data_IF_311817390373
#
_entry.id   IF_311817390373
#
_cell.length_a   1.000
_cell.length_b   1.000
_cell.length_c   1.000
_cell.angle_alpha   90.00
_cell.angle_beta   90.00
_cell.angle_gamma   90.00
#
_symmetry.space_group_name_H-M   'P 1'
#
loop_
_entity.id
_entity.type
_entity.pdbx_description
1 polymer ?
#
# COMPACT_ATOMS: atom_id res chain seq x y z
N UNK A 1 -31.14 12.07 1.67
CA UNK A 1 -31.33 11.23 0.30
C UNK A 1 -29.65 10.37 0.58
N UNK A 2 -29.59 8.81 0.98
CA UNK A 2 -28.38 8.51 0.61
C UNK A 2 -27.28 8.70 -0.75
N UNK A 3 -26.65 9.39 -0.93
CA UNK A 3 -26.07 9.06 -1.86
C UNK A 3 -25.63 7.90 -2.91
N UNK A 4 -25.31 7.52 -3.51
CA UNK A 4 -25.44 6.02 -4.16
C UNK A 4 -23.73 6.03 -3.83
N UNK A 5 -23.34 4.95 -3.72
CA UNK A 5 -21.89 4.10 -2.81
C UNK A 5 -21.41 4.38 -4.59
N UNK A 6 -19.67 5.32 -4.40
CA UNK A 6 -19.20 5.06 -5.25
C UNK A 6 -18.70 4.27 -6.04
N UNK A 7 -19.05 3.59 -7.15
CA UNK A 7 -18.58 2.45 -7.81
C UNK A 7 -17.63 2.49 -8.28
N UNK A 8 -16.77 1.44 -7.78
CA UNK A 8 -15.04 1.24 -8.14
C UNK A 8 -15.42 1.16 -9.37
N UNK A 9 -14.21 1.95 -9.97
CA UNK A 9 -14.07 1.98 -11.62
C UNK A 9 -13.30 1.42 -12.24
N UNK A 10 -12.41 0.50 -11.75
CA UNK A 10 -11.23 -0.57 -12.09
C UNK A 10 -10.11 -0.21 -12.20
N UNK A 11 -9.32 -0.76 -12.02
CA UNK A 11 -7.52 -0.43 -12.03
C UNK A 11 -7.45 -0.15 -12.82
N UNK A 12 -7.71 -0.41 -14.29
CA UNK A 12 -7.37 0.14 -15.32
C UNK A 12 -7.01 1.37 -15.82
N UNK A 13 -8.30 1.97 -15.31
CA UNK A 13 -9.11 3.41 -15.43
C UNK A 13 -8.72 4.43 -14.22
N UNK A 14 -7.76 3.59 -13.00
CA UNK A 14 -6.96 4.45 -12.13
C UNK A 14 -5.69 4.35 -12.78
N UNK A 15 -5.18 3.57 -13.18
CA UNK A 15 -3.84 3.70 -14.31
C UNK A 15 -3.85 5.18 -15.09
N UNK A 16 -4.55 4.52 -16.37
CA UNK A 16 -4.69 5.69 -16.91
C UNK A 16 -5.09 7.12 -16.58
N UNK A 17 -5.23 7.26 -15.79
CA UNK A 17 -5.82 8.70 -15.16
C UNK A 17 -4.50 9.07 -14.10
N UNK A 18 -3.87 8.00 -13.58
CA UNK A 18 -2.33 8.76 -12.97
C UNK A 18 -1.31 8.93 -13.79
N UNK A 19 -1.20 8.38 -15.10
CA UNK A 19 -0.53 7.92 -16.25
C UNK A 19 -1.37 9.72 -16.91
N UNK A 20 -1.79 9.83 -17.02
CA UNK A 20 -2.39 11.13 -17.35
C UNK A 20 -1.70 12.21 -16.81
N UNK A 21 -2.13 12.67 -15.51
CA UNK A 21 -1.40 13.53 -15.16
C UNK A 21 -0.23 13.19 -14.38
N UNK A 22 1.02 12.47 -15.17
CA UNK A 22 2.33 12.24 -14.96
C UNK A 22 2.59 11.99 -13.19
N UNK A 23 2.04 11.13 -13.00
CA UNK A 23 1.89 10.68 -10.89
C UNK A 23 3.43 9.96 -11.53
N UNK A 24 4.09 9.95 -10.47
CA UNK A 24 5.69 9.84 -10.24
C UNK A 24 5.50 8.22 -9.82
N UNK A 25 4.74 8.25 -8.87
CA UNK A 25 4.36 6.91 -7.90
C UNK A 25 3.31 5.68 -9.00
N UNK A 26 3.76 4.68 -8.98
CA UNK A 26 3.32 3.63 -10.08
C UNK A 26 2.31 2.76 -9.34
N UNK A 27 1.34 2.75 -9.77
CA UNK A 27 0.06 2.31 -9.79
C UNK A 27 -0.31 1.35 -8.52
N UNK A 28 1.03 0.19 -8.09
CA UNK A 28 0.86 -0.94 -7.14
C UNK A 28 1.31 0.05 -6.04
N UNK A 29 2.22 1.26 -6.21
CA UNK A 29 2.69 1.84 -4.63
C UNK A 29 1.60 2.37 -4.36
N UNK A 30 1.19 3.26 -5.41
CA UNK A 30 -0.32 4.08 -4.96
C UNK A 30 -1.56 3.60 -4.44
N UNK A 31 -1.78 2.42 -4.46
CA UNK A 31 -2.21 0.86 -4.14
C UNK A 31 -2.29 1.14 -2.78
N UNK A 32 -0.83 0.52 -2.32
CA UNK A 32 -0.82 0.35 -1.20
C UNK A 32 -0.65 1.42 -0.18
N UNK A 33 -0.06 2.75 -0.94
CA UNK A 33 -0.07 4.16 -0.03
C UNK A 33 -1.58 4.84 0.43
N UNK A 34 -1.84 4.14 0.00
CA UNK A 34 -3.70 4.49 0.02
C UNK A 34 -3.81 3.93 1.25
N UNK A 35 -3.85 2.00 0.76
CA UNK A 35 -4.19 1.18 2.14
C UNK A 35 -3.34 1.62 3.47
N UNK A 36 -2.46 1.93 3.62
CA UNK A 36 -1.86 2.37 4.51
C UNK A 36 -2.40 3.55 4.71
N UNK A 37 -2.63 4.75 4.21
CA UNK A 37 -3.39 5.52 4.88
C UNK A 37 -4.58 5.36 5.58
N UNK A 38 -5.53 4.06 5.21
CA UNK A 38 -6.90 3.77 5.52
C UNK A 38 -6.47 3.19 6.73
N UNK A 39 -5.45 2.69 6.18
CA UNK A 39 -4.57 1.57 7.72
C UNK A 39 -4.38 2.44 9.22
N UNK A 40 -4.01 3.46 8.76
CA UNK A 40 -3.55 4.33 10.18
C UNK A 40 -4.47 4.89 11.55
N UNK A 41 -3.63 4.55 12.73
CA UNK A 41 -4.56 4.19 13.87
C UNK A 41 -4.95 5.80 14.16
N UNK A 42 -4.09 6.51 12.88
CA UNK A 42 -4.86 8.28 13.22
C UNK A 42 -6.15 8.84 13.22
N UNK A 43 -6.79 9.54 13.42
CA UNK A 43 -8.22 10.13 13.33
C UNK A 43 -8.00 11.30 12.66
N UNK A 44 -7.24 11.67 12.24
CA UNK A 44 -6.83 12.97 11.38
C UNK A 44 -5.68 13.01 10.10
N UNK A 45 -5.79 11.45 9.57
CA UNK A 45 -5.10 11.17 8.26
C UNK A 45 -6.15 11.54 7.40
N UNK A 46 -5.39 12.07 6.44
CA UNK A 46 -6.40 12.91 5.19
C UNK A 46 -5.87 12.09 4.31
N UNK A 47 -7.43 11.79 3.55
CA UNK A 47 -7.34 11.02 2.04
C UNK A 47 -7.00 11.91 1.60
N UNK A 48 -7.20 13.40 0.89
CA UNK A 48 -6.80 14.45 0.30
C UNK A 48 -5.38 14.33 0.39
N UNK A 49 -4.87 14.67 1.52
CA UNK A 49 -3.44 15.10 1.64
C UNK A 49 -2.48 13.69 0.88
N UNK A 50 -3.18 12.43 1.54
CA UNK A 50 -2.34 11.33 0.59
C UNK A 50 -2.28 11.01 -0.68
N UNK A 51 -2.80 12.05 -1.62
CA UNK A 51 -3.65 11.75 -2.63
C UNK A 51 -2.61 13.10 -3.26
N UNK A 52 -2.47 14.19 -2.40
CA UNK A 52 -0.97 15.28 -3.03
C UNK A 52 -0.36 14.78 -2.90
N UNK A 53 0.19 13.97 -1.93
CA UNK A 53 1.72 13.15 -1.58
C UNK A 53 2.08 12.23 -2.81
N UNK A 54 1.01 11.86 -3.44
CA UNK A 54 1.61 11.21 -4.99
C UNK A 54 1.89 12.17 -5.80
N UNK A 55 2.09 13.56 -5.80
CA UNK A 55 2.98 14.05 -6.24
C UNK A 55 3.93 15.24 -5.56
N UNK A 56 4.48 14.72 -4.59
CA UNK A 56 5.12 15.51 -3.69
C UNK A 56 4.27 16.27 -2.88
N UNK A 57 3.36 16.33 -2.87
CA UNK A 57 2.81 17.71 -1.75
C UNK A 57 1.73 18.06 -2.44
N UNK A 58 1.90 18.88 -3.69
CA UNK A 58 1.60 19.61 -4.52
C UNK A 58 0.59 18.92 -5.77
N UNK A 59 -0.55 19.22 -6.11
CA UNK A 59 -1.48 18.55 -7.57
C UNK A 59 -1.10 19.09 -8.37
N UNK A 60 -0.84 17.99 -9.53
CA UNK A 60 -0.78 18.10 -10.88
C UNK A 60 -1.75 19.42 -11.49
N UNK A 61 -1.45 20.30 -12.61
CA UNK A 61 -1.91 21.31 -12.91
C UNK A 61 -3.02 20.94 -13.88
N UNK A 62 -4.45 21.25 -14.02
CA UNK A 62 -5.65 21.00 -14.27
C UNK A 62 -6.15 22.09 -15.32
N UNK A 63 -6.75 21.65 -16.33
CA UNK A 63 -7.63 22.31 -17.36
C UNK A 63 -9.12 22.96 -16.65
N UNK A 64 -9.25 22.42 -15.66
CA UNK A 64 -10.45 22.77 -15.26
C UNK A 64 -10.97 22.23 -13.76
N UNK A 65 -12.02 22.98 -13.11
CA UNK A 65 -12.43 21.94 -12.00
C UNK A 65 -13.06 20.50 -11.90
N UNK A 66 -14.07 20.41 -13.22
CA UNK A 66 -14.51 18.75 -13.64
C UNK A 66 -12.81 17.88 -13.57
N UNK A 67 -12.39 18.41 -14.46
CA UNK A 67 -10.93 17.52 -14.04
C UNK A 67 -10.20 16.76 -12.86
N UNK A 68 -10.46 18.52 -12.56
CA UNK A 68 -10.13 17.77 -10.58
C UNK A 68 -11.20 16.70 -10.07
N UNK A 69 -12.61 16.95 -10.23
CA UNK A 69 -13.52 16.32 -9.19
C UNK A 69 -13.31 14.81 -9.98
N UNK A 70 -13.04 14.73 -11.42
CA UNK A 70 -12.84 13.37 -11.47
C UNK A 70 -11.53 12.60 -11.03
N UNK A 71 -10.62 13.31 -10.84
CA UNK A 71 -8.93 12.84 -10.21
C UNK A 71 -10.07 12.13 -8.74
N UNK A 72 -10.06 13.14 -7.74
CA UNK A 72 -10.67 12.67 -6.58
C UNK A 72 -11.49 11.62 -6.84
N UNK A 73 -12.89 11.60 -8.09
CA UNK A 73 -13.71 10.47 -7.91
C UNK A 73 -13.26 9.31 -8.14
N UNK A 74 -12.52 9.19 -8.88
CA UNK A 74 -11.81 8.18 -9.78
C UNK A 74 -10.58 7.30 -8.39
N UNK A 75 -10.13 8.45 -7.83
CA UNK A 75 -9.38 7.80 -6.61
C UNK A 75 -10.09 7.16 -5.42
N UNK A 76 -11.12 8.09 -5.25
CA UNK A 76 -11.93 7.69 -3.60
C UNK A 76 -12.78 6.53 -3.99
N UNK A 77 -13.04 6.08 -5.51
CA UNK A 77 -13.69 5.18 -5.46
C UNK A 77 -12.35 3.72 -5.25
N UNK A 78 -11.37 3.88 -5.67
CA UNK A 78 -9.89 2.94 -5.28
C UNK A 78 -9.82 2.98 -3.75
N UNK A 79 -9.83 4.12 -3.00
CA UNK A 79 -10.04 3.95 -1.77
C UNK A 79 -10.84 3.67 -0.89
N UNK A 80 -12.19 3.55 -1.37
CA UNK A 80 -13.85 2.26 -0.81
C UNK A 80 -13.51 1.33 -1.01
N UNK A 81 -12.95 1.24 -2.46
CA UNK A 81 -12.68 -0.32 -2.90
C UNK A 81 -11.46 -0.86 -1.66
N UNK A 82 -10.33 -0.46 -1.93
CA UNK A 82 -9.35 -0.96 -0.78
C UNK A 82 -9.49 -0.75 0.99
N UNK A 83 -10.40 0.17 1.32
CA UNK A 83 -11.27 -0.03 2.76
C UNK A 83 -11.70 -1.18 2.87
N UNK A 84 -12.14 -1.82 2.16
CA UNK A 84 -13.26 -2.92 2.20
C UNK A 84 -12.13 -4.18 2.51
N UNK A 85 -11.16 -4.07 3.14
CA UNK A 85 -9.74 -5.01 2.98
C UNK A 85 -9.37 -4.82 5.14
N UNK A 86 -10.04 -3.79 5.77
CA UNK A 86 -10.23 -3.64 6.93
C UNK A 86 -11.43 -4.80 7.44
N UNK A 87 -11.40 -5.78 6.67
CA UNK A 87 -12.88 -7.27 7.32
C UNK A 87 -11.84 -8.18 7.13
N UNK A 88 -11.78 -9.14 8.34
CA UNK A 88 -10.88 -10.56 8.40
C UNK A 88 -11.44 -11.07 6.92
N UNK A 89 -12.70 -11.19 6.42
CA UNK A 89 -13.13 -11.64 5.26
C UNK A 89 -12.37 -11.46 4.36
N UNK A 90 -11.80 -10.53 3.78
CA UNK A 90 -11.49 -9.68 2.58
C UNK A 90 -9.76 -9.49 3.17
N UNK A 91 -8.95 -10.53 2.91
CA UNK A 91 -7.40 -10.04 3.05
C UNK A 91 -6.86 -9.24 1.99
N UNK A 92 -6.01 -8.44 1.89
CA UNK A 92 -5.64 -7.53 0.63
C UNK A 92 -4.24 -8.25 0.29
N UNK A 93 -4.18 -8.18 -1.47
CA UNK A 93 -3.23 -9.61 -2.03
C UNK A 93 -2.41 -7.88 -3.02
N UNK A 94 -1.13 -8.20 -2.68
CA UNK A 94 -0.06 -7.58 -3.51
C UNK A 94 -0.37 -7.92 -5.31
N UNK A 95 -0.10 -7.10 -5.87
CA UNK A 95 -0.08 -6.97 -7.77
C UNK A 95 0.73 -8.46 -7.98
N UNK A 96 -0.02 -9.48 -9.18
CA UNK A 96 0.12 -10.14 -9.47
C UNK A 96 1.36 -9.70 -11.00
N UNK A 97 1.99 -9.79 -10.68
CA UNK A 97 3.43 -10.27 -11.76
C UNK A 97 3.33 -10.78 -13.13
N UNK A 98 4.05 -10.93 -13.98
CA UNK A 98 4.24 -11.71 -15.08
C UNK A 98 4.87 -13.21 -14.63
N UNK A 99 4.82 -13.96 -15.35
CA UNK A 99 5.47 -15.63 -14.94
C UNK A 99 6.97 -15.33 -15.68
N UNK A 100 7.32 -14.38 -15.82
CA UNK A 100 8.71 -14.84 -16.51
C UNK A 100 9.97 -15.20 -15.58
N UNK A 101 10.72 -15.90 -16.36
CA UNK A 101 12.18 -16.23 -15.52
C UNK A 101 13.36 -15.89 -16.12
N UNK A 102 13.44 -14.64 -16.41
CA UNK A 102 14.71 -13.59 -16.72
C UNK A 102 15.04 -13.17 -15.43
N UNK A 103 15.93 -12.72 -15.13
CA UNK A 103 16.79 -11.68 -14.06
C UNK A 103 15.85 -10.34 -14.55
N UNK A 104 15.51 -9.82 -15.68
CA UNK A 104 14.95 -9.00 -15.46
C UNK A 104 13.31 -9.10 -14.91
N UNK A 105 12.98 -9.99 -15.25
CA UNK A 105 12.04 -10.65 -14.81
C UNK A 105 11.72 -10.64 -13.42
N UNK A 106 12.68 -11.32 -12.52
CA UNK A 106 12.90 -10.94 -11.22
C UNK A 106 13.17 -9.81 -10.78
N UNK A 107 14.00 -8.94 -11.29
CA UNK A 107 14.33 -7.74 -10.91
C UNK A 107 12.60 -6.96 -10.94
N UNK A 108 12.14 -7.09 -12.18
CA UNK A 108 10.93 -6.37 -11.76
C UNK A 108 10.10 -6.80 -10.76
N UNK A 109 10.04 -7.91 -10.16
CA UNK A 109 9.29 -8.30 -9.31
C UNK A 109 9.47 -8.00 -7.95
N UNK A 110 10.75 -7.91 -7.75
CA UNK A 110 11.87 -6.97 -6.54
C UNK A 110 11.22 -5.64 -6.21
N UNK A 111 11.85 -4.79 -7.43
CA UNK A 111 11.00 -3.43 -7.30
C UNK A 111 9.73 -3.24 -6.92
N UNK A 112 8.63 -4.25 -7.74
CA UNK A 112 7.50 -3.67 -7.41
C UNK A 112 6.97 -4.34 -6.09
N UNK A 113 7.57 -5.07 -5.38
CA UNK A 113 7.48 -5.99 -3.79
C UNK A 113 7.97 -4.42 -3.02
N UNK A 114 9.41 -3.86 -3.21
CA UNK A 114 9.63 -3.08 -2.37
C UNK A 114 9.14 -1.91 -2.66
N UNK A 115 8.33 -1.15 -3.30
CA UNK A 115 7.55 -0.23 -3.71
C UNK A 115 5.86 -0.43 -3.04
N UNK A 116 5.78 -1.72 -3.22
CA UNK A 116 4.55 -1.95 -2.47
C UNK A 116 4.62 -2.10 -1.16
N UNK A 117 5.50 -2.31 -0.58
CA UNK A 117 5.82 -2.49 0.80
C UNK A 117 6.26 -1.05 1.31
N UNK A 118 7.05 -0.17 1.02
CA UNK A 118 6.68 1.12 1.22
C UNK A 118 6.01 1.72 1.30
N UNK A 119 5.55 1.53 -0.02
CA UNK A 119 4.23 2.57 -0.21
C UNK A 119 2.64 1.80 1.07
N UNK A 120 2.64 0.92 1.64
CA UNK A 120 2.45 0.52 2.57
C UNK A 120 2.54 1.44 3.59
N UNK A 121 3.79 1.47 3.67
CA UNK A 121 4.44 2.12 5.02
C UNK A 121 4.05 3.48 5.03
N UNK A 122 4.47 4.52 4.10
CA UNK A 122 4.46 5.25 3.83
C UNK A 122 3.44 5.97 4.04
N UNK A 123 2.34 5.12 3.86
CA UNK A 123 0.78 5.58 4.34
C UNK A 123 0.25 5.22 5.40
N UNK A 124 1.07 4.31 5.78
CA UNK A 124 0.45 4.26 7.25
C UNK A 124 1.11 5.61 8.42
N UNK A 125 2.29 5.91 7.99
CA UNK A 125 3.09 6.76 8.97
C UNK A 125 2.35 8.23 8.23
N UNK A 126 2.59 8.58 6.87
CA UNK A 126 2.11 9.62 6.66
C UNK A 126 3.19 10.63 6.67
N UNK A 127 3.39 11.81 7.48
CA UNK A 127 4.00 13.05 7.95
C UNK A 127 4.76 12.48 9.11
N UNK A 128 4.58 11.40 9.63
CA UNK A 128 4.68 11.49 11.24
C UNK A 128 5.84 10.30 11.34
N UNK A 129 6.78 10.17 12.10
CA UNK A 129 7.88 9.47 12.37
C UNK A 129 7.95 8.55 13.57
N UNK A 130 6.66 8.47 14.02
CA UNK A 130 6.46 7.42 15.22
C UNK A 130 4.47 7.25 15.02
N UNK A 131 4.61 6.34 15.20
CA UNK A 131 2.83 5.66 15.87
C UNK A 131 2.77 5.06 16.75
N UNK A 132 2.13 5.52 17.50
CA UNK A 132 1.24 4.45 18.70
C UNK A 132 0.40 3.12 18.27
N UNK A 133 1.41 2.12 18.07
CA UNK A 133 0.93 0.82 17.41
C UNK A 133 0.37 0.23 18.86
N UNK A 134 -0.39 -1.19 18.21
CA UNK A 134 -0.43 -1.86 19.41
C UNK A 134 0.58 -3.41 18.84
N UNK A 135 0.93 -3.66 19.82
CA UNK A 135 1.93 -5.07 19.65
C UNK A 135 2.10 -5.48 18.59
N UNK A 136 1.14 -6.47 18.35
CA UNK A 136 0.24 -7.10 17.08
C UNK A 136 0.61 -6.46 15.90
N UNK A 137 0.25 -5.09 15.89
CA UNK A 137 0.72 -3.98 14.76
C UNK A 137 2.32 -3.44 14.41
N UNK A 138 3.48 -3.86 15.81
CA UNK A 138 4.57 -3.16 15.97
C UNK A 138 5.12 -5.02 15.04
N UNK A 139 4.92 -6.12 15.56
CA UNK A 139 5.60 -7.26 15.06
C UNK A 139 5.16 -7.09 13.87
N UNK A 140 4.07 -7.03 12.93
CA UNK A 140 3.85 -7.10 11.83
C UNK A 140 4.69 -6.05 10.69
N UNK A 141 4.77 -4.79 11.03
CA UNK A 141 5.98 -3.99 10.57
C UNK A 141 7.21 -3.98 10.54
N UNK A 142 7.54 -4.58 11.88
CA UNK A 142 9.43 -5.25 11.86
C UNK A 142 9.49 -6.32 10.45
N UNK A 143 7.94 -7.98 10.72
CA UNK A 143 8.17 -8.70 9.42
C UNK A 143 8.12 -7.94 7.95
N UNK A 144 7.92 -6.93 7.94
CA UNK A 144 7.50 -6.22 6.43
C UNK A 144 8.48 -5.44 5.93
N UNK A 145 9.18 -5.11 7.19
CA UNK A 145 10.77 -4.41 7.08
C UNK A 145 11.80 -5.20 6.94
N UNK A 146 11.53 -6.34 8.17
CA UNK A 146 12.67 -7.96 7.11
C UNK A 146 12.44 -8.15 6.14
N UNK A 147 11.17 -8.71 5.47
CA UNK A 147 11.01 -9.10 3.96
C UNK A 147 11.12 -8.23 2.92
N UNK A 148 11.49 -6.71 3.09
CA UNK A 148 11.38 -5.52 2.24
C UNK A 148 13.33 -5.57 2.32
N UNK A 149 13.53 -5.74 3.49
CA UNK A 149 15.19 -5.75 3.58
C UNK A 149 16.14 -6.88 3.01
N UNK A 150 15.23 -8.17 2.82
CA UNK A 150 15.43 -9.65 2.15
C UNK A 150 15.45 -9.23 0.38
N UNK A 151 14.43 -8.44 0.11
CA UNK A 151 14.01 -8.17 -1.25
C UNK A 151 15.20 -7.25 -1.70
N UNK A 152 15.18 -6.43 -1.27
CA UNK A 152 16.37 -5.11 -1.63
C UNK A 152 17.62 -5.97 -1.60
N UNK A 153 18.66 -7.02 -0.42
CA UNK A 153 19.37 -7.34 -0.80
C UNK A 153 19.36 -8.29 -1.78
N UNK A 154 18.05 -8.56 -2.93
CA UNK A 154 18.37 -9.46 -4.08
C UNK A 154 18.66 -8.24 -5.02
N UNK A 155 17.83 -7.18 -4.94
CA UNK A 155 17.90 -6.16 -5.84
C UNK A 155 19.58 -5.48 -5.95
N UNK A 156 20.34 -5.54 -5.07
CA UNK A 156 21.51 -5.25 -4.96
C UNK A 156 22.42 -6.44 -5.16
N UNK A 157 22.24 -7.39 -5.02
CA UNK A 157 22.71 -8.71 -5.84
C UNK A 157 22.63 -8.37 -7.37
N UNK A 158 21.57 -8.43 -8.07
CA UNK A 158 21.14 -7.99 -9.39
C UNK A 158 21.88 -7.26 -9.72
N UNK A 159 22.40 -6.12 -8.94
CA UNK A 159 23.27 -4.69 -9.77
C UNK A 159 24.39 -4.86 -9.52
N UNK A 160 24.85 -5.85 -9.00
CA UNK A 160 26.82 -5.78 -8.86
C UNK A 160 27.36 -6.37 -9.93
N UNK A 161 28.22 -5.09 -10.53
CA UNK A 161 28.81 -5.31 -11.82
C UNK A 161 30.04 -6.88 -11.61
N UNK A 162 29.96 -7.73 -12.96
CA UNK A 162 30.97 -8.68 -12.98
C UNK A 162 30.75 -10.26 -12.07
N UNK A 163 29.42 -10.27 -11.44
CA UNK A 163 28.67 -11.58 -11.02
C UNK A 163 28.32 -12.48 -11.95
N UNK A 164 29.03 -13.65 -12.13
CA UNK A 164 28.87 -14.76 -12.62
C UNK A 164 26.86 -14.93 -13.21
N UNK A 165 26.43 -14.69 -14.07
CA UNK A 165 25.00 -15.14 -14.25
C UNK A 165 24.49 -16.31 -13.67
N UNK A 166 23.57 -16.05 -12.84
CA UNK A 166 23.02 -16.98 -12.26
C UNK A 166 22.13 -17.94 -12.86
N UNK A 167 22.41 -19.48 -12.43
CA UNK A 167 21.90 -20.99 -13.19
C UNK A 167 20.03 -20.65 -13.08
N UNK A 168 19.30 -21.23 -14.33
CA UNK A 168 18.25 -21.61 -14.33
C UNK A 168 17.43 -21.93 -12.54
N UNK A 169 18.55 -22.94 -12.40
CA UNK A 169 17.97 -23.19 -11.30
C UNK A 169 17.94 -22.53 -9.54
N UNK A 170 18.61 -21.44 -10.15
CA UNK A 170 18.68 -20.40 -8.83
C UNK A 170 17.83 -19.57 -8.83
N UNK A 171 17.70 -19.02 -10.25
CA UNK A 171 16.64 -17.71 -10.42
C UNK A 171 15.51 -18.49 -10.10
N UNK A 172 14.99 -19.72 -10.52
CA UNK A 172 13.54 -20.11 -10.26
C UNK A 172 13.69 -20.55 -8.72
N UNK A 173 14.26 -20.84 -8.06
CA UNK A 173 14.47 -21.13 -6.76
C UNK A 173 14.43 -19.56 -5.86
N UNK A 174 14.98 -18.22 -5.91
CA UNK A 174 15.08 -17.04 -5.77
C UNK A 174 13.58 -16.68 -6.21
N UNK A 175 13.03 -16.91 -7.55
CA UNK A 175 11.87 -16.58 -7.69
C UNK A 175 10.26 -16.75 -6.62
N UNK A 176 11.07 -18.36 -6.79
CA UNK A 176 9.55 -19.31 -5.53
C UNK A 176 9.82 -18.45 -4.14
N UNK A 177 11.21 -18.01 -3.58
CA UNK A 177 11.25 -17.84 -2.17
C UNK A 177 10.67 -16.17 -2.18
N UNK A 178 10.92 -15.16 -3.22
CA UNK A 178 9.94 -13.69 -3.50
C UNK A 178 8.36 -13.80 -3.96
N UNK A 179 8.16 -15.15 -4.14
CA UNK A 179 6.32 -15.32 -4.27
C UNK A 179 5.91 -15.54 -2.79
N UNK A 180 6.74 -16.33 -2.15
CA UNK A 180 6.62 -17.40 -0.28
C UNK A 180 6.62 -15.92 0.41
N UNK A 181 7.87 -14.95 0.51
CA UNK A 181 7.58 -13.73 1.16
C UNK A 181 6.40 -12.96 1.12
N UNK A 182 6.19 -12.01 -0.33
CA UNK A 182 5.07 -12.14 -0.97
C UNK A 182 3.84 -12.11 0.27
N UNK A 183 3.73 -13.55 0.24
CA UNK A 183 2.67 -14.39 1.11
C UNK A 183 2.39 -13.80 2.50
N UNK A 184 3.66 -14.36 2.89
CA UNK A 184 4.16 -13.63 3.95
C UNK A 184 3.69 -11.72 4.64
N UNK A 185 3.75 -11.56 3.44
CA UNK A 185 4.16 -10.12 3.70
C UNK A 185 2.55 -9.70 3.40
N UNK A 186 1.85 -10.15 2.45
CA UNK A 186 0.39 -9.87 2.49
C UNK A 186 -0.34 -10.20 4.18
N UNK A 187 0.12 -10.90 4.33
CA UNK A 187 -1.07 -11.59 5.86
C UNK A 187 -0.20 -10.65 6.91
N UNK A 188 0.81 -10.48 6.68
CA UNK A 188 1.17 -9.25 8.16
C UNK A 188 0.77 -8.00 7.71
N UNK A 189 1.04 -7.40 6.54
CA UNK A 189 -0.19 -6.68 6.23
C UNK A 189 -1.50 -6.16 6.75
N UNK A 190 -2.17 -7.24 6.49
CA UNK A 190 -3.25 -7.66 7.11
C UNK A 190 -3.79 -7.76 8.82
N UNK A 191 -2.58 -8.61 9.06
CA UNK A 191 -2.49 -8.32 10.68
C UNK A 191 -2.49 -6.60 11.13
N UNK A 192 -1.74 -6.04 10.46
CA UNK A 192 -1.41 -4.11 10.93
C UNK A 192 -2.53 -3.44 11.02
N UNK A 193 -3.77 -4.57 9.29
CA UNK A 193 -4.55 -3.58 9.24
C UNK A 193 -5.54 -4.14 10.62
N UNK A 194 -5.77 -5.31 10.53
CA UNK A 194 -6.76 -5.31 11.66
C UNK A 194 -6.59 -5.18 13.13
N UNK A 195 -5.05 -4.88 13.63
CA UNK A 195 -4.23 -4.12 14.56
C UNK A 195 -4.77 -2.77 14.97
N UNK A 196 -4.30 -1.77 13.66
CA UNK A 196 -5.00 -0.87 13.64
C UNK A 196 -6.40 -0.62 13.74
N UNK A 197 -6.84 -0.57 13.20
CA UNK A 197 -9.00 -0.86 13.00
C UNK A 197 -9.36 -0.69 14.80
N UNK A 198 -8.29 -1.81 15.06
CA UNK A 198 -8.88 -2.31 17.01
C UNK A 198 -8.39 -1.17 17.70
N UNK A 199 -7.29 -0.64 17.43
CA UNK A 199 -6.86 0.88 17.99
C UNK A 199 -7.66 1.88 17.70
N UNK A 200 -8.13 1.89 16.79
CA UNK A 200 -8.65 3.56 16.40
C UNK A 200 -10.30 2.89 17.16
N UNK A 201 -10.74 2.40 17.22
CA UNK A 201 -11.91 1.81 17.55
C UNK A 201 -12.00 1.98 18.98
N UNK A 202 -10.82 1.20 20.29
CA UNK A 202 -10.73 1.60 21.29
C UNK A 202 -10.49 3.16 21.76
N UNK A 203 -10.02 4.52 20.96
CA UNK A 203 -9.46 5.53 20.85
C UNK A 203 -10.56 6.24 21.29
N UNK A 204 -11.77 5.61 19.82
CA UNK A 204 -13.08 6.50 19.51
C UNK A 204 -13.60 6.18 21.22
N UNK A 205 -13.63 5.14 21.44
CA UNK A 205 -15.04 4.46 22.67
C UNK A 205 -14.27 5.43 24.23
N UNK A 206 -13.19 5.88 24.23
CA UNK A 206 -12.26 6.31 25.76
C UNK A 206 -12.78 7.77 25.04
N UNK A 207 -12.97 8.51 23.97
CA UNK A 207 -13.20 9.80 23.88
C UNK A 207 -14.52 10.00 23.60
N UNK A 208 -15.85 9.08 24.00
CA UNK A 208 -16.94 9.12 24.70
C UNK A 208 -17.55 10.27 25.74
N UNK A 209 -18.68 10.44 25.80
CA UNK A 209 -18.94 10.94 26.98
C UNK A 209 -18.91 9.56 27.78
N UNK A 210 -18.72 9.96 29.29
CA UNK A 210 -18.51 9.34 30.38
C UNK A 210 -20.29 8.31 30.15
N UNK A 211 -20.70 7.19 30.61
CA UNK A 211 -22.57 7.14 31.02
C UNK A 211 -22.65 7.59 32.17
N UNK A 212 -23.08 8.91 32.64
CA UNK A 212 -23.99 9.15 33.59
C UNK A 212 -25.20 7.91 33.94
N UNK A 213 -24.48 7.31 35.17
CA UNK A 213 -26.04 6.62 35.16
C UNK A 213 -26.73 7.89 36.32
N UNK A 214 -27.66 7.90 36.51
CA UNK A 214 -28.76 8.39 36.63
C UNK A 214 -29.70 7.27 37.36
#
# INVERSE_FOLDING_TARGET
>A
MKKPPIKYVGDKKVRDLLARYACPVPFHAVRTRLLGNITSPRLDASPAQTVKDLWGGELPEFDDMDAVNLLFQDLMSLWNNLAKHQSRSKPFKLSREGTGSSDDDLRRLCEVRTEELEGFVDGLFGADEDLDLLERAVEGMEQIGQINSMIRGILDHLDRPNMPPATDKERTATLKNIKDLSRIAEKEIHAVILSCKRARAQSISQSGPRPTFH
#
